data_IF_875411896770
#
_entry.id   IF_875411896770
#
_cell.length_a   1.000
_cell.length_b   1.000
_cell.length_c   1.000
_cell.angle_alpha   90.00
_cell.angle_beta   90.00
_cell.angle_gamma   90.00
#
_symmetry.space_group_name_H-M   'P 1'
#
loop_
_entity.id
_entity.type
_entity.pdbx_description
1 polymer ?
#
# COMPACT_ATOMS: atom_id res chain seq x y z
N UNK A 1 5.94 -38.13 5.17
CA UNK A 1 7.00 -36.92 6.19
C UNK A 1 6.69 -35.74 5.41
N UNK A 2 6.32 -34.93 6.13
CA UNK A 2 5.79 -33.59 5.24
C UNK A 2 7.37 -32.48 5.10
N UNK A 3 8.42 -32.92 4.18
CA UNK A 3 9.78 -31.81 4.62
C UNK A 3 9.45 -30.49 4.78
N UNK A 4 9.11 -29.94 6.01
CA UNK A 4 9.46 -28.74 6.54
C UNK A 4 10.69 -27.95 6.09
N UNK A 5 11.33 -28.59 5.88
CA UNK A 5 12.95 -28.21 5.46
C UNK A 5 13.02 -27.54 4.34
N UNK A 6 12.79 -28.47 3.09
CA UNK A 6 12.52 -27.91 1.87
C UNK A 6 11.62 -26.63 1.47
N UNK A 7 10.39 -26.45 2.05
CA UNK A 7 9.47 -25.63 1.92
C UNK A 7 10.05 -24.05 2.87
N UNK A 8 11.11 -24.36 4.08
CA UNK A 8 11.42 -22.91 4.21
C UNK A 8 12.87 -22.61 3.48
N UNK A 9 13.47 -23.53 2.51
CA UNK A 9 14.86 -23.09 1.83
C UNK A 9 13.65 -22.52 -0.03
N UNK A 10 12.69 -23.04 -0.23
CA UNK A 10 11.78 -22.40 -1.05
C UNK A 10 11.50 -20.98 -0.71
N UNK A 11 10.86 -20.88 0.46
CA UNK A 11 10.25 -19.22 1.29
C UNK A 11 11.01 -18.37 0.88
N UNK A 12 12.79 -18.73 0.95
CA UNK A 12 13.11 -17.46 0.31
C UNK A 12 14.44 -17.61 -0.20
N UNK A 13 14.30 -18.74 -1.26
CA UNK A 13 15.11 -18.80 -2.60
C UNK A 13 15.40 -17.16 -3.28
N UNK A 14 15.92 -16.43 -3.10
CA UNK A 14 15.84 -14.94 -3.56
C UNK A 14 16.82 -15.05 -4.76
N UNK A 15 17.67 -16.07 -5.08
CA UNK A 15 18.67 -16.53 -6.08
C UNK A 15 17.59 -16.45 -7.88
N UNK A 16 16.54 -16.34 -7.73
CA UNK A 16 15.23 -15.95 -8.64
C UNK A 16 14.99 -14.66 -8.78
N UNK A 17 15.21 -13.45 -7.76
CA UNK A 17 15.13 -12.45 -8.29
C UNK A 17 15.32 -11.69 -9.30
N UNK A 18 14.56 -10.83 -9.76
CA UNK A 18 15.10 -10.00 -10.84
C UNK A 18 15.23 -8.44 -10.09
N UNK A 19 16.91 -8.00 -9.60
CA UNK A 19 16.53 -6.76 -8.96
C UNK A 19 16.61 -5.62 -10.19
N UNK A 20 16.48 -5.93 -11.46
CA UNK A 20 16.71 -5.01 -12.60
C UNK A 20 15.19 -4.85 -12.66
N UNK A 21 13.98 -5.28 -12.18
CA UNK A 21 12.89 -4.97 -12.35
C UNK A 21 12.38 -3.21 -10.99
N UNK A 22 13.67 -3.04 -10.20
CA UNK A 22 13.70 -1.98 -9.31
C UNK A 22 14.11 -0.83 -9.78
N UNK A 23 14.67 -0.85 -11.11
CA UNK A 23 15.34 0.09 -11.60
C UNK A 23 14.78 0.75 -12.80
N UNK A 24 13.62 -0.14 -13.89
CA UNK A 24 13.28 -0.33 -15.00
C UNK A 24 11.62 -0.30 -15.00
N UNK A 25 11.55 1.44 -14.35
CA UNK A 25 10.03 1.58 -14.66
C UNK A 25 8.98 1.37 -15.44
N UNK A 26 9.90 1.15 -16.95
CA UNK A 26 9.00 1.30 -18.12
C UNK A 26 8.63 -0.01 -18.57
N UNK A 27 9.65 -1.53 -18.51
CA UNK A 27 9.68 -2.10 -18.95
C UNK A 27 9.07 -3.21 -17.45
N UNK A 28 8.49 -2.72 -16.69
CA UNK A 28 8.00 -3.30 -15.18
C UNK A 28 7.19 -4.59 -15.76
N UNK A 29 6.86 -5.16 -14.79
CA UNK A 29 5.54 -6.65 -15.15
C UNK A 29 5.96 -7.38 -13.61
N UNK A 30 4.74 -7.19 -13.10
CA UNK A 30 4.59 -7.97 -11.99
C UNK A 30 4.92 -9.80 -12.03
N UNK A 31 5.56 -10.70 -11.76
CA UNK A 31 5.83 -11.60 -11.56
C UNK A 31 6.09 -12.48 -10.44
N UNK A 32 5.33 -13.15 -10.00
CA UNK A 32 5.76 -14.23 -8.70
C UNK A 32 6.84 -15.16 -8.82
N UNK A 33 7.67 -15.04 -7.81
CA UNK A 33 8.34 -15.37 -7.54
C UNK A 33 9.75 -14.79 -8.33
N UNK A 34 10.04 -14.10 -9.01
CA UNK A 34 11.00 -13.35 -10.22
C UNK A 34 10.67 -11.58 -9.40
N UNK A 35 9.71 -11.04 -9.36
CA UNK A 35 9.55 -9.84 -8.79
C UNK A 35 10.11 -10.06 -7.34
N UNK A 36 11.08 -9.19 -6.63
CA UNK A 36 11.04 -9.35 -5.02
C UNK A 36 10.45 -9.00 -4.69
N UNK A 37 10.04 -9.71 -3.12
CA UNK A 37 8.90 -9.87 -2.29
C UNK A 37 7.40 -10.10 -2.88
N UNK A 38 7.40 -10.69 -4.25
CA UNK A 38 6.22 -11.05 -4.57
C UNK A 38 5.49 -12.26 -4.18
N UNK A 39 6.31 -13.29 -3.66
CA UNK A 39 6.26 -14.44 -3.08
C UNK A 39 4.88 -14.43 -1.82
N UNK A 40 3.90 -14.80 -2.27
CA UNK A 40 2.91 -14.78 -0.45
C UNK A 40 2.89 -15.51 0.84
N UNK A 41 4.04 -16.18 0.60
CA UNK A 41 4.89 -16.20 1.73
C UNK A 41 5.92 -15.60 2.54
N UNK A 42 6.41 -14.33 1.49
CA UNK A 42 6.68 -13.21 2.49
C UNK A 42 6.12 -12.50 2.94
N UNK A 43 4.69 -11.99 2.34
CA UNK A 43 3.51 -11.59 3.35
C UNK A 43 2.84 -12.45 4.63
N UNK A 44 2.61 -13.17 4.52
CA UNK A 44 2.66 -14.33 5.69
C UNK A 44 3.40 -14.07 6.48
N UNK A 45 5.03 -14.17 6.35
CA UNK A 45 5.89 -13.90 7.26
C UNK A 45 5.96 -12.99 7.89
N UNK A 46 5.45 -11.70 7.15
CA UNK A 46 5.48 -10.11 7.82
C UNK A 46 4.44 -10.20 8.63
N UNK A 47 3.51 -10.55 8.42
CA UNK A 47 2.53 -10.87 9.30
C UNK A 47 2.79 -11.40 10.69
N UNK A 48 3.36 -12.64 10.41
CA UNK A 48 3.94 -13.20 11.81
C UNK A 48 5.16 -12.69 12.69
N UNK A 49 5.93 -12.25 11.62
CA UNK A 49 6.91 -10.69 12.64
C UNK A 49 6.54 -10.11 12.87
N UNK A 50 5.43 -8.94 11.93
CA UNK A 50 4.79 -7.69 12.79
C UNK A 50 4.13 -8.55 14.46
N UNK A 51 3.29 -9.48 14.55
CA UNK A 51 2.80 -9.84 15.75
C UNK A 51 3.56 -9.89 16.26
N UNK A 52 5.00 -10.89 16.20
CA UNK A 52 5.61 -11.39 17.29
C UNK A 52 6.76 -9.96 17.48
N UNK A 53 7.06 -8.95 16.63
CA UNK A 53 7.43 -7.72 16.72
C UNK A 53 6.47 -6.98 17.99
N UNK A 54 5.32 -6.71 17.45
CA UNK A 54 4.71 -5.91 18.40
C UNK A 54 4.12 -6.70 20.08
N UNK A 55 3.87 -8.09 19.83
CA UNK A 55 3.87 -8.48 21.46
C UNK A 55 4.95 -8.16 22.35
N UNK A 56 6.47 -8.79 21.77
CA UNK A 56 7.77 -8.93 22.29
C UNK A 56 7.88 -7.45 22.66
N UNK A 57 7.63 -6.08 22.13
CA UNK A 57 7.75 -5.15 22.47
C UNK A 57 6.76 -4.55 23.36
N UNK A 58 5.80 -4.89 23.36
CA UNK A 58 4.51 -4.72 23.98
C UNK A 58 4.90 -4.66 26.03
N UNK A 59 5.82 -6.10 25.87
CA UNK A 59 6.06 -6.82 26.90
C UNK A 59 7.12 -6.15 27.59
N UNK A 60 7.94 -5.75 26.56
CA UNK A 60 9.60 -4.73 26.89
C UNK A 60 9.02 -3.48 27.48
N UNK A 61 7.98 -2.78 26.68
CA UNK A 61 7.45 -1.66 27.18
C UNK A 61 6.67 -1.75 28.71
N UNK A 62 6.05 -2.69 28.90
CA UNK A 62 5.68 -2.58 30.69
C UNK A 62 6.28 -2.62 31.51
N UNK A 63 7.81 -3.79 31.32
CA UNK A 63 8.84 -3.06 32.37
C UNK A 63 9.24 -1.77 32.20
N UNK A 64 9.27 -0.81 31.30
CA UNK A 64 10.05 0.42 31.59
C UNK A 64 9.05 1.33 32.51
N UNK A 65 9.85 2.49 33.08
CA UNK A 65 8.89 3.29 33.69
C UNK A 65 8.62 4.68 32.60
N UNK A 66 9.23 4.88 31.65
CA UNK A 66 9.02 6.35 30.98
C UNK A 66 8.95 6.29 29.60
N UNK A 67 8.10 6.52 28.61
CA UNK A 67 8.32 6.00 27.07
C UNK A 67 9.38 7.14 26.74
N UNK A 68 9.50 6.39 25.12
CA UNK A 68 10.90 6.55 24.30
C UNK A 68 10.78 8.16 23.73
N UNK A 69 11.53 9.22 23.79
CA UNK A 69 11.97 10.35 23.11
C UNK A 69 12.32 9.95 21.71
N UNK A 70 11.81 9.62 21.08
CA UNK A 70 12.02 9.09 19.49
C UNK A 70 11.95 10.25 18.27
N UNK A 71 12.15 11.77 18.86
CA UNK A 71 11.80 13.03 18.18
C UNK A 71 12.53 12.94 16.52
N UNK A 72 13.70 12.43 16.32
CA UNK A 72 14.91 12.70 15.42
C UNK A 72 14.16 11.36 14.65
N UNK A 73 13.77 10.15 14.81
CA UNK A 73 13.68 8.81 14.44
C UNK A 73 12.33 9.45 13.82
N UNK A 74 11.36 10.04 14.85
CA UNK A 74 9.88 9.82 13.92
C UNK A 74 9.66 11.12 13.19
N UNK A 75 10.51 12.18 13.31
CA UNK A 75 10.50 13.28 12.30
C UNK A 75 11.14 12.64 11.05
N UNK A 76 11.56 11.76 10.94
CA UNK A 76 12.94 11.53 9.76
C UNK A 76 11.60 10.43 9.11
N UNK A 77 11.44 9.63 10.03
CA UNK A 77 10.68 8.29 8.93
C UNK A 77 9.15 8.99 8.43
N UNK A 78 8.33 10.28 9.25
CA UNK A 78 7.22 11.07 8.36
C UNK A 78 7.32 11.28 7.48
N UNK A 79 8.79 12.45 7.74
CA UNK A 79 9.08 12.77 6.62
C UNK A 79 9.51 12.28 5.40
N UNK A 80 10.33 10.62 4.99
CA UNK A 80 10.28 10.09 4.50
C UNK A 80 8.82 9.64 3.80
N UNK A 81 7.79 8.66 4.47
CA UNK A 81 6.76 8.75 3.81
C UNK A 81 6.19 9.59 3.51
N UNK A 82 5.74 10.61 4.06
CA UNK A 82 5.48 11.79 3.33
C UNK A 82 5.86 12.25 1.67
N UNK A 83 7.19 12.30 1.81
CA UNK A 83 7.68 12.33 0.08
C UNK A 83 7.44 11.90 -0.86
N UNK A 84 7.44 9.96 -0.12
CA UNK A 84 7.53 9.25 -0.93
C UNK A 84 5.80 8.84 -1.27
N UNK A 85 4.84 9.43 -0.80
CA UNK A 85 3.88 9.71 -1.03
C UNK A 85 3.16 10.26 -2.04
N UNK A 86 4.12 11.24 -1.92
CA UNK A 86 3.78 12.66 -3.08
C UNK A 86 4.38 11.96 -4.08
N UNK A 87 5.41 11.21 -4.48
CA UNK A 87 5.98 10.93 -5.52
C UNK A 87 4.91 9.57 -5.95
N UNK A 88 4.63 9.19 -5.53
CA UNK A 88 3.83 7.75 -5.58
C UNK A 88 2.66 8.40 -6.31
N UNK A 89 1.58 9.48 -5.68
CA UNK A 89 0.90 10.07 -6.14
C UNK A 89 0.86 11.13 -7.20
N UNK A 90 1.97 12.42 -7.32
CA UNK A 90 2.18 12.76 -8.67
C UNK A 90 2.39 11.75 -10.19
N UNK A 91 3.22 10.36 -10.16
CA UNK A 91 3.35 9.80 -10.84
C UNK A 91 2.07 8.76 -11.52
N UNK A 92 1.42 8.39 -10.41
CA UNK A 92 0.30 8.01 -10.56
C UNK A 92 -0.90 8.76 -11.52
N UNK A 93 -1.12 10.18 -10.93
CA UNK A 93 -2.31 10.88 -11.29
C UNK A 93 -1.80 11.28 -12.83
N UNK A 94 -0.58 11.53 -12.92
CA UNK A 94 -0.11 11.51 -14.48
C UNK A 94 -0.06 10.53 -15.17
N UNK A 95 0.15 9.47 -15.11
CA UNK A 95 -0.29 7.95 -15.99
C UNK A 95 -1.66 8.00 -15.90
N UNK A 96 -2.25 7.58 -14.92
CA UNK A 96 -3.97 7.54 -15.26
C UNK A 96 -4.24 8.88 -15.90
N UNK A 97 -3.87 9.76 -15.62
CA UNK A 97 -4.68 10.87 -16.79
C UNK A 97 -4.24 10.68 -18.02
N UNK A 98 -3.33 10.44 -18.62
CA UNK A 98 -2.71 10.21 -20.24
C UNK A 98 -3.28 9.12 -20.61
N UNK A 99 -3.68 7.82 -19.41
CA UNK A 99 -4.18 6.69 -19.95
C UNK A 99 -5.84 7.22 -20.29
N UNK A 100 -6.26 7.97 -19.61
CA UNK A 100 -7.89 8.39 -19.89
C UNK A 100 -7.92 9.59 -21.03
N UNK A 101 -6.78 10.10 -21.53
CA UNK A 101 -6.87 10.97 -22.60
C UNK A 101 -6.68 9.95 -23.90
N UNK A 102 -5.61 9.20 -23.70
CA UNK A 102 -5.82 7.75 -24.72
C UNK A 102 -6.45 6.94 -25.03
N UNK A 103 -6.98 6.73 -24.09
CA UNK A 103 -8.04 5.53 -23.77
C UNK A 103 -9.35 5.77 -23.88
N UNK A 104 -9.64 6.33 -22.97
CA UNK A 104 -10.94 7.07 -22.32
C UNK A 104 -11.00 6.83 -20.95
N UNK A 105 -11.88 6.87 -19.74
CA UNK A 105 -12.34 6.51 -19.02
C UNK A 105 -12.26 4.96 -18.30
N UNK A 106 -12.82 4.55 -19.24
CA UNK A 106 -13.14 3.08 -19.13
C UNK A 106 -11.80 2.26 -18.91
N UNK A 107 -10.92 2.76 -19.09
CA UNK A 107 -9.43 2.37 -18.58
C UNK A 107 -9.35 2.30 -17.41
N UNK A 108 -9.94 3.61 -16.72
CA UNK A 108 -9.37 3.42 -15.57
C UNK A 108 -10.23 2.14 -14.92
N UNK A 109 -11.12 1.75 -14.81
CA UNK A 109 -11.78 0.63 -14.25
C UNK A 109 -11.59 -0.96 -14.68
N UNK A 110 -11.22 -1.27 -16.16
CA UNK A 110 -10.92 -2.33 -16.75
C UNK A 110 -10.33 -1.92 -17.64
N UNK A 111 -9.25 -2.57 -17.81
CA UNK A 111 -8.49 -2.80 -19.09
C UNK A 111 -8.76 -4.58 -19.79
N UNK A 112 -8.98 -4.90 -21.06
CA UNK A 112 -8.55 -5.58 -22.07
C UNK A 112 -7.59 -5.96 -22.34
N UNK A 113 -6.87 -5.00 -22.49
CA UNK A 113 -5.13 -5.28 -23.32
C UNK A 113 -4.36 -5.31 -21.73
N UNK A 114 -3.59 -6.71 -22.32
CA UNK A 114 -2.55 -7.14 -21.40
C UNK A 114 -1.45 -6.42 -21.66
N UNK A 115 -1.08 -5.39 -22.66
CA UNK A 115 -0.34 -4.42 -22.55
C UNK A 115 0.01 -3.28 -22.03
N UNK A 116 -1.44 -2.81 -21.01
CA UNK A 116 -1.73 -2.15 -20.31
C UNK A 116 -1.60 -2.30 -19.05
N UNK A 117 -1.05 -3.93 -18.42
CA UNK A 117 -0.68 -4.43 -17.67
C UNK A 117 0.71 -4.34 -17.31
N UNK A 118 1.29 -3.38 -17.77
CA UNK A 118 2.91 -3.22 -18.02
C UNK A 118 3.19 -2.03 -17.62
N UNK A 119 4.30 -1.41 -17.41
CA UNK A 119 5.13 -0.68 -17.17
C UNK A 119 4.76 0.73 -15.55
N UNK A 120 5.11 2.02 -15.94
CA UNK A 120 5.17 2.74 -14.71
C UNK A 120 3.97 2.79 -13.82
N UNK A 121 2.84 2.68 -14.00
CA UNK A 121 1.71 2.38 -13.21
C UNK A 121 1.75 1.81 -12.22
N UNK A 122 1.71 0.29 -12.74
CA UNK A 122 2.24 -0.87 -12.08
C UNK A 122 3.26 -0.55 -11.26
N UNK A 123 4.84 -0.59 -11.97
CA UNK A 123 5.71 -0.06 -10.93
C UNK A 123 5.66 0.75 -9.66
N UNK A 124 5.13 1.75 -9.92
CA UNK A 124 4.41 2.42 -8.81
C UNK A 124 3.46 2.13 -7.78
N UNK A 125 2.61 1.14 -8.16
CA UNK A 125 1.98 0.27 -7.60
C UNK A 125 2.52 -0.94 -6.95
N UNK A 126 3.99 -1.35 -7.08
CA UNK A 126 4.69 -2.25 -6.57
C UNK A 126 5.38 -1.01 -5.39
N UNK A 127 5.74 0.14 -5.71
CA UNK A 127 6.54 0.63 -4.63
C UNK A 127 5.50 1.09 -3.60
N UNK A 128 4.78 1.00 -4.35
CA UNK A 128 3.08 1.44 -2.88
C UNK A 128 2.83 -0.03 -2.12
N UNK A 129 3.20 -0.57 -2.48
CA UNK A 129 3.35 -2.31 -2.15
C UNK A 129 3.91 -2.09 -1.05
N UNK A 130 5.79 -1.80 -1.35
CA UNK A 130 6.81 -2.10 -0.30
C UNK A 130 6.06 -1.29 0.90
N UNK A 131 5.86 0.43 0.51
CA UNK A 131 5.90 1.15 1.16
C UNK A 131 4.70 0.73 2.74
N UNK A 132 3.89 -0.43 1.81
CA UNK A 132 2.94 -0.77 3.36
C UNK A 132 4.11 -1.37 4.57
N UNK A 133 4.83 -2.17 4.05
CA UNK A 133 6.29 -2.89 4.90
C UNK A 133 6.33 -1.90 5.93
N UNK A 134 6.88 -0.59 4.95
CA UNK A 134 7.33 0.22 5.85
C UNK A 134 6.73 0.94 6.62
N UNK A 135 5.37 1.29 6.31
CA UNK A 135 4.18 1.95 7.65
C UNK A 135 3.72 1.02 8.76
N UNK A 136 4.27 -0.32 8.48
CA UNK A 136 4.17 -1.06 9.71
C UNK A 136 5.23 -0.62 11.05
N UNK A 137 6.23 0.30 10.83
CA UNK A 137 7.52 1.19 11.89
C UNK A 137 6.25 1.97 12.72
N UNK A 138 5.15 2.70 12.03
CA UNK A 138 4.37 3.26 12.86
C UNK A 138 4.34 2.78 13.79
N UNK A 139 3.90 1.43 13.77
CA UNK A 139 3.34 0.49 14.93
C UNK A 139 4.19 0.42 16.35
N UNK A 140 5.51 0.15 15.68
CA UNK A 140 6.30 0.17 16.85
C UNK A 140 6.80 1.54 17.27
N UNK A 141 6.75 2.51 16.80
CA UNK A 141 6.83 4.21 17.10
C UNK A 141 5.85 4.28 17.89
N UNK A 142 4.43 4.05 17.83
CA UNK A 142 3.22 3.99 18.86
C UNK A 142 3.50 3.28 20.07
N UNK A 143 3.73 1.64 20.21
CA UNK A 143 4.55 0.78 21.04
C UNK A 143 5.62 1.36 22.11
N UNK A 144 6.78 2.33 21.19
CA UNK A 144 8.13 2.97 21.79
C UNK A 144 6.98 3.88 22.51
N UNK A 145 6.43 4.64 22.07
CA UNK A 145 5.88 5.65 22.86
C UNK A 145 4.61 5.75 24.08
N UNK A 146 4.43 4.14 24.31
CA UNK A 146 3.86 3.81 24.95
C UNK A 146 1.76 4.49 24.78
N UNK A 147 1.40 4.58 23.43
CA UNK A 147 0.51 4.74 23.02
C UNK A 147 -0.06 3.72 22.91
N UNK A 148 -1.64 3.90 22.55
CA UNK A 148 -2.65 2.97 22.63
C UNK A 148 -2.65 2.77 21.00
N UNK A 149 -2.67 1.36 20.57
CA UNK A 149 -3.03 0.91 19.32
C UNK A 149 -4.68 0.69 19.67
N UNK A 150 -5.06 1.42 19.08
CA UNK A 150 -6.46 0.86 18.27
C UNK A 150 -6.65 -0.03 17.61
N UNK A 151 -7.50 -0.69 17.40
CA UNK A 151 -8.02 -1.90 16.65
C UNK A 151 -8.04 -1.69 15.05
N UNK A 152 -8.57 -0.10 15.01
CA UNK A 152 -8.55 0.04 13.04
C UNK A 152 -6.88 -0.16 12.70
N UNK A 153 -5.98 0.35 13.26
CA UNK A 153 -4.54 0.82 13.15
C UNK A 153 -4.05 -0.36 12.39
N UNK A 154 -3.94 -1.95 14.04
CA UNK A 154 -3.44 -2.67 13.60
C UNK A 154 -3.95 -3.73 12.45
N UNK A 155 -5.49 -3.71 12.50
CA UNK A 155 -6.14 -4.20 11.64
C UNK A 155 -5.73 -3.79 10.34
N UNK A 156 -5.57 -2.43 9.85
CA UNK A 156 -5.74 -1.63 8.65
C UNK A 156 -4.26 -2.25 8.09
N UNK A 157 -2.61 -1.84 9.22
CA UNK A 157 -1.65 -2.34 8.61
C UNK A 157 -1.24 -3.94 8.39
N UNK A 158 -2.21 -4.65 8.97
CA UNK A 158 -2.32 -6.08 8.84
C UNK A 158 -2.60 -5.96 7.21
N UNK A 159 -4.10 -5.89 7.17
CA UNK A 159 -4.93 -6.03 5.83
C UNK A 159 -4.14 -5.95 4.47
N UNK A 160 -3.59 -4.22 4.70
CA UNK A 160 -3.54 -3.69 3.42
C UNK A 160 -2.04 -4.11 2.45
N UNK A 161 -1.34 -4.94 3.08
CA UNK A 161 0.11 -5.23 2.43
C UNK A 161 -0.94 -6.23 1.53
N UNK A 162 -1.64 -7.49 2.03
CA UNK A 162 -2.17 -8.84 1.54
C UNK A 162 -2.89 -8.28 0.64
N UNK A 163 -4.20 -6.89 0.74
CA UNK A 163 -4.79 -6.24 0.02
C UNK A 163 -4.47 -5.88 -1.45
N UNK A 164 -2.97 -5.07 -1.26
CA UNK A 164 -2.18 -4.71 -2.46
C UNK A 164 -1.10 -5.66 -3.33
N UNK A 165 -0.86 -6.60 -2.68
CA UNK A 165 -0.40 -7.79 -3.28
C UNK A 165 -1.41 -8.36 -3.90
N UNK A 166 -2.71 -8.41 -3.72
CA UNK A 166 -3.56 -9.46 -4.49
C UNK A 166 -3.78 -8.56 -5.68
N UNK A 167 -3.89 -7.35 -5.55
CA UNK A 167 -4.02 -6.39 -6.46
C UNK A 167 -3.14 -6.30 -7.84
N UNK A 168 -1.70 -6.34 -7.19
CA UNK A 168 -0.60 -6.75 -8.25
C UNK A 168 -0.58 -7.92 -8.74
N UNK A 169 -1.63 -9.12 -8.05
CA UNK A 169 -1.29 -10.42 -8.82
C UNK A 169 -2.54 -10.79 -9.48
N UNK A 170 -3.51 -9.75 -9.18
CA UNK A 170 -4.86 -9.81 -10.04
C UNK A 170 -4.33 -8.64 -11.58
N UNK A 171 -3.68 -7.81 -11.53
CA UNK A 171 -2.93 -6.67 -12.46
C UNK A 171 -4.04 -5.86 -12.29
N UNK A 172 -5.04 -5.60 -11.32
CA UNK A 172 -6.66 -4.68 -10.77
C UNK A 172 -5.82 -3.31 -11.36
N UNK A 173 -6.59 -2.80 -12.39
CA UNK A 173 -6.38 -1.30 -12.68
C UNK A 173 -7.10 -0.45 -11.83
N UNK A 174 -8.57 -1.23 -11.73
CA UNK A 174 -9.24 -0.29 -10.14
C UNK A 174 -8.17 0.29 -9.02
N UNK A 175 -7.62 -0.87 -8.64
CA UNK A 175 -6.46 -0.73 -7.74
C UNK A 175 -6.25 0.88 -7.71
N UNK A 176 -5.48 1.25 -8.92
CA UNK A 176 -4.79 2.41 -9.01
C UNK A 176 -5.29 3.42 -8.65
N UNK A 177 -6.70 3.47 -8.64
CA UNK A 177 -7.20 4.91 -7.65
C UNK A 177 -7.52 4.98 -6.49
N UNK A 178 -7.86 3.62 -6.06
CA UNK A 178 -7.57 3.85 -4.30
C UNK A 178 -6.20 3.77 -4.23
N UNK A 179 -5.23 3.39 -4.26
CA UNK A 179 -3.78 4.20 -4.21
C UNK A 179 -3.67 5.44 -4.61
N UNK A 180 -3.94 6.42 -5.64
CA UNK A 180 -3.83 7.64 -5.65
C UNK A 180 -4.62 8.21 -4.41
N UNK A 181 -6.19 8.05 -4.02
CA UNK A 181 -6.57 8.23 -2.83
C UNK A 181 -5.37 8.03 -1.48
N UNK A 182 -5.23 6.87 -1.05
CA UNK A 182 -4.71 6.39 -0.12
C UNK A 182 -3.08 7.76 0.00
N UNK A 183 -2.37 7.67 -1.03
CA UNK A 183 -1.29 8.26 -0.67
C UNK A 183 -1.45 10.21 -0.86
N UNK A 184 -2.56 10.21 -1.47
CA UNK A 184 -2.82 11.41 -1.77
C UNK A 184 -3.24 11.83 0.28
N UNK A 185 -3.87 11.30 0.83
CA UNK A 185 -4.24 11.59 2.51
C UNK A 185 -2.76 11.26 3.14
N UNK A 186 -2.35 9.90 2.77
CA UNK A 186 -0.71 9.83 3.17
C UNK A 186 0.31 10.87 3.42
N UNK A 187 0.42 11.83 2.50
CA UNK A 187 0.87 13.26 2.09
C UNK A 187 0.67 13.99 3.43
N UNK A 188 -0.46 14.66 3.64
CA UNK A 188 -1.08 15.61 4.38
C UNK A 188 -0.97 14.99 5.77
N UNK A 189 -1.58 13.53 6.13
CA UNK A 189 -1.72 12.61 7.43
C UNK A 189 0.17 12.89 8.06
N UNK A 190 1.37 12.36 7.02
CA UNK A 190 2.93 12.21 7.67
C UNK A 190 3.07 13.79 7.35
N UNK A 191 2.64 14.52 7.05
CA UNK A 191 3.38 16.12 6.83
C UNK A 191 2.47 16.60 8.21
N UNK A 192 1.51 16.66 8.69
CA UNK A 192 0.87 16.58 10.33
C UNK A 192 1.72 15.98 11.32
N UNK A 193 2.03 14.59 10.84
CA UNK A 193 2.83 14.36 12.09
C UNK A 193 4.16 14.71 12.15
N UNK A 194 4.63 15.02 11.30
CA UNK A 194 5.89 15.45 10.72
C UNK A 194 5.69 16.70 12.10
N UNK A 195 5.17 17.72 11.20
CA UNK A 195 4.98 19.27 12.18
C UNK A 195 4.98 19.18 13.30
N UNK A 196 3.59 18.16 13.87
CA UNK A 196 4.07 17.62 15.25
C UNK A 196 4.41 17.59 15.93
N UNK A 197 5.66 16.39 15.92
CA UNK A 197 6.87 16.41 16.22
C UNK A 197 7.90 17.44 16.55
N UNK A 198 8.20 18.59 15.38
CA UNK A 198 8.79 20.13 15.48
C UNK A 198 8.11 20.78 16.45
N UNK A 199 6.76 20.33 17.02
CA UNK A 199 6.36 21.29 18.14
C UNK A 199 5.16 22.34 17.95
N UNK A 200 5.38 22.11 16.51
CA UNK A 200 4.23 23.25 15.31
C UNK A 200 3.11 22.28 15.43
N UNK A 201 2.22 23.36 15.26
CA UNK A 201 0.51 22.97 14.82
C UNK A 201 0.29 23.27 13.50
N UNK A 202 -0.67 22.76 12.73
CA UNK A 202 -1.12 22.38 11.56
C UNK A 202 -2.64 23.23 11.56
N UNK A 203 -3.32 24.34 10.45
CA UNK A 203 -4.51 25.07 10.63
C UNK A 203 -5.92 23.15 10.51
N UNK A 204 -5.17 22.41 9.35
CA UNK A 204 -6.61 20.90 9.16
C UNK A 204 -6.23 20.42 9.98
N UNK A 205 -7.26 19.62 10.19
CA UNK A 205 -7.49 18.27 11.27
C UNK A 205 -7.22 16.87 10.36
N UNK A 206 -6.24 16.00 10.53
CA UNK A 206 -6.29 14.64 10.17
C UNK A 206 -7.21 13.92 9.99
N UNK A 207 -8.02 13.96 10.95
CA UNK A 207 -9.48 13.47 10.84
C UNK A 207 -10.69 13.41 9.34
N UNK A 208 -10.25 14.82 8.88
CA UNK A 208 -11.15 15.31 8.18
C UNK A 208 -10.75 14.31 7.07
N UNK A 209 -9.04 14.48 6.67
CA UNK A 209 -8.81 14.07 5.57
C UNK A 209 -9.52 12.28 5.54
N UNK A 210 -9.07 11.64 7.02
CA UNK A 210 -9.61 10.20 6.81
C UNK A 210 -10.55 9.96 6.59
N UNK A 211 -11.96 10.54 7.14
CA UNK A 211 -13.31 10.52 6.89
C UNK A 211 -13.91 10.73 5.34
N UNK A 212 -12.71 11.58 4.79
CA UNK A 212 -12.91 12.05 3.26
C UNK A 212 -12.95 10.78 2.23
N UNK A 213 -11.26 10.61 2.95
CA UNK A 213 -10.86 8.70 2.07
C UNK A 213 -11.89 7.50 2.21
N UNK A 214 -12.56 7.45 3.38
CA UNK A 214 -13.52 6.47 3.79
C UNK A 214 -14.69 6.93 3.29
N UNK A 215 -15.05 7.85 2.92
CA UNK A 215 -16.20 8.48 1.95
C UNK A 215 -16.03 7.84 0.30
N UNK A 216 -14.94 8.36 -0.04
CA UNK A 216 -14.13 8.67 -1.01
C UNK A 216 -14.27 7.06 -1.75
N UNK A 217 -13.58 5.76 -0.78
CA UNK A 217 -12.94 4.71 -1.61
C UNK A 217 -15.13 4.37 -1.25
N UNK A 218 -15.45 4.24 -0.23
CA UNK A 218 -17.19 4.28 -0.56
C UNK A 218 -17.93 4.42 -1.87
N UNK A 219 -17.98 5.43 -2.37
CA UNK A 219 -18.30 5.88 -2.82
C UNK A 219 -18.02 5.45 -4.31
N UNK A 220 -16.86 5.07 -4.77
CA UNK A 220 -16.06 4.86 -6.22
C UNK A 220 -16.07 3.13 -5.31
N UNK A 221 -16.46 2.20 -4.58
CA UNK A 221 -16.66 1.10 -4.88
C UNK A 221 -17.78 0.88 -5.61
N UNK A 222 -18.84 1.51 -5.17
CA UNK A 222 -20.28 1.42 -5.54
C UNK A 222 -20.46 2.26 -7.37
N UNK A 223 -19.81 3.02 -7.57
CA UNK A 223 -19.78 3.12 -8.79
C UNK A 223 -19.20 2.74 -9.75
N UNK A 224 -18.27 1.39 -9.07
CA UNK A 224 -17.33 0.37 -10.05
C UNK A 224 -18.34 -0.68 -10.37
N UNK A 225 -19.11 -0.97 -9.15
CA UNK A 225 -20.14 -2.23 -9.33
C UNK A 225 -21.33 -1.88 -10.49
N UNK A 226 -21.90 -0.30 -10.26
CA UNK A 226 -22.56 -0.16 -11.20
C UNK A 226 -22.76 -0.01 -12.61
N UNK A 227 -21.22 0.44 -12.68
CA UNK A 227 -20.36 0.77 -13.88
C UNK A 227 -20.18 -0.85 -14.70
N UNK A 228 -19.51 -2.13 -13.97
CA UNK A 228 -19.48 -2.97 -14.33
C UNK A 228 -21.03 -3.90 -15.02
N UNK A 229 -21.82 -3.84 -13.82
CA UNK A 229 -23.27 -4.12 -14.05
C UNK A 229 -23.71 -3.99 -15.46
N UNK A 230 -23.80 -2.63 -15.29
CA UNK A 230 -24.26 -2.00 -17.07
C UNK A 230 -23.64 -2.32 -18.36
N UNK A 231 -21.96 -2.35 -17.77
CA UNK A 231 -21.46 -2.70 -19.15
C UNK A 231 -21.70 -4.24 -19.63
N UNK A 232 -22.20 -4.92 -18.11
CA UNK A 232 -22.10 -6.20 -18.58
C UNK A 232 -23.57 -6.29 -19.58
N UNK A 233 -24.35 -5.77 -19.09
CA UNK A 233 -26.00 -5.83 -19.91
C UNK A 233 -25.90 -5.47 -21.02
N UNK A 234 -25.22 -4.47 -21.56
CA UNK A 234 -25.16 -3.79 -22.77
C UNK A 234 -24.54 -4.47 -23.29
N UNK A 235 -23.27 -5.25 -23.29
CA UNK A 235 -22.99 -6.59 -24.11
C UNK A 235 -24.01 -8.01 -24.41
N UNK A 236 -24.85 -7.65 -23.24
CA UNK A 236 -25.98 -8.95 -23.61
C UNK A 236 -27.24 -8.60 -24.51
N UNK A 237 -27.15 -7.39 -24.66
CA UNK A 237 -27.82 -6.89 -25.31
C UNK A 237 -27.95 -6.23 -27.06
N UNK A 238 -26.32 -6.70 -26.93
CA UNK A 238 -25.55 -6.54 -28.19
C UNK A 238 -25.44 -7.73 -28.86
N UNK A 239 -25.43 -8.74 -28.18
CA UNK A 239 -25.09 -10.38 -29.04
C UNK A 239 -26.43 -11.27 -29.01
N UNK A 240 -27.69 -10.35 -28.73
CA UNK A 240 -28.70 -11.52 -28.97
C UNK A 240 -29.37 -10.21 -30.26
#
# INVERSE_FOLDING_TARGET
MFDFSRNITILFDHSKWDYSQLTDPNGFQWKVGITPFSNIQIVIGSWIMYFVVIIRLKIYMKNQRNPFTLRLVVATHNLFLCILSAIMFGYSVIDLFNRWLERGIGECFCTSDESSLKGRLFYITYIYYLSKFIELIDTVILVLKKKEIIFLHWYHHSIVILMVWSWLQDANMYASMGMIANTFIHIFMYYYYFVAVLGRSVWFKVNIFIYIYIVTVFIYSIYSILYIKNSKLSRSHVNN
#
